data_IF_410415681352
#
_entry.id   IF_410415681352
#
_cell.length_a   1.000
_cell.length_b   1.000
_cell.length_c   1.000
_cell.angle_alpha   90.00
_cell.angle_beta   90.00
_cell.angle_gamma   90.00
#
_symmetry.space_group_name_H-M   'P 1'
#
loop_
_entity.id
_entity.type
_entity.pdbx_description
1 polymer ?
#
# COMPACT_ATOMS: atom_id res chain seq x y z
N UNK A 1 -0.62 -4.89 2.60
CA UNK A 1 -0.51 -4.01 3.81
C UNK A 1 -2.18 -3.05 3.19
N UNK A 2 -2.84 -3.70 3.94
CA UNK A 2 -4.21 -2.63 3.82
C UNK A 2 -4.35 -1.50 4.67
N UNK A 3 -4.61 -0.40 3.80
CA UNK A 3 -4.08 0.80 4.38
C UNK A 3 -4.98 1.09 5.90
N UNK A 4 -5.04 1.48 6.85
CA UNK A 4 -5.59 1.37 8.35
C UNK A 4 -6.40 2.43 8.29
N UNK A 5 -6.75 3.34 7.32
CA UNK A 5 -7.99 4.21 6.75
C UNK A 5 -8.89 4.02 5.50
N UNK A 6 -9.56 3.21 5.38
CA UNK A 6 -10.62 3.37 4.55
C UNK A 6 -11.20 4.37 3.81
N UNK A 7 -11.65 4.98 2.50
CA UNK A 7 -12.45 6.24 2.39
C UNK A 7 -13.32 5.98 1.50
N UNK A 8 -14.81 6.10 1.61
CA UNK A 8 -15.83 6.21 0.39
C UNK A 8 -16.14 7.34 0.54
N UNK A 9 -16.29 7.87 -1.25
CA UNK A 9 -17.03 9.49 -0.85
C UNK A 9 -18.29 8.47 -1.99
N UNK A 10 -19.31 9.01 -1.45
CA UNK A 10 -20.78 9.16 -1.56
C UNK A 10 -21.69 10.34 -1.36
N UNK A 11 -22.10 11.18 -2.41
CA UNK A 11 -23.35 12.21 -2.68
C UNK A 11 -22.43 13.48 -2.17
N UNK A 12 -21.14 13.39 -1.87
CA UNK A 12 -20.47 14.86 -1.63
C UNK A 12 -19.81 14.57 -0.43
N UNK A 13 -19.99 13.39 0.65
CA UNK A 13 -19.44 13.02 1.78
C UNK A 13 -18.55 11.76 1.52
N UNK A 14 -17.43 11.75 2.30
CA UNK A 14 -16.56 10.83 2.48
C UNK A 14 -17.02 9.97 3.89
N UNK A 15 -17.14 8.70 3.66
CA UNK A 15 -17.50 7.63 4.92
C UNK A 15 -15.76 7.35 5.38
N UNK A 16 -15.19 7.55 6.48
CA UNK A 16 -14.04 7.09 6.63
C UNK A 16 -14.28 5.98 8.02
N UNK A 17 -13.89 4.67 7.46
CA UNK A 17 -13.76 3.62 8.31
C UNK A 17 -12.44 3.24 8.56
N UNK A 18 -12.23 3.84 9.78
CA UNK A 18 -10.82 3.28 10.68
C UNK A 18 -10.42 1.68 11.27
N UNK A 19 -9.69 1.19 10.29
CA UNK A 19 -9.36 -0.41 10.16
C UNK A 19 -8.22 -0.06 11.26
N UNK A 20 -7.32 0.71 11.38
CA UNK A 20 -6.77 1.14 12.65
C UNK A 20 -6.76 2.22 13.49
N UNK A 21 -7.32 2.04 15.01
CA UNK A 21 -7.72 2.93 16.02
C UNK A 21 -6.27 3.98 16.35
N UNK A 22 -4.94 3.91 16.16
CA UNK A 22 -4.07 4.33 15.90
C UNK A 22 -3.97 5.56 14.96
N UNK A 23 -4.73 5.24 13.57
CA UNK A 23 -4.79 6.73 12.81
C UNK A 23 -6.09 7.39 12.95
N UNK A 24 -7.12 7.03 13.56
CA UNK A 24 -8.27 7.89 14.18
C UNK A 24 -7.83 8.78 14.55
N UNK A 25 -7.38 8.73 15.68
CA UNK A 25 -6.70 10.08 16.46
C UNK A 25 -6.13 11.46 15.67
N UNK A 26 -5.61 10.79 14.97
CA UNK A 26 -4.37 11.62 14.10
C UNK A 26 -5.62 12.41 12.70
N UNK A 27 -6.03 11.55 12.31
CA UNK A 27 -7.22 12.33 11.39
C UNK A 27 -8.04 13.01 11.73
N UNK A 28 -8.76 12.33 13.06
CA UNK A 28 -9.54 13.63 13.44
C UNK A 28 -9.19 15.11 13.90
N UNK A 29 -7.75 14.79 14.21
CA UNK A 29 -7.40 16.06 14.84
C UNK A 29 -6.86 16.96 13.34
N UNK A 30 -6.75 16.61 12.54
CA UNK A 30 -6.66 17.00 11.12
C UNK A 30 -7.83 17.55 10.21
N UNK A 31 -8.72 17.18 10.56
CA UNK A 31 -10.28 17.57 10.47
C UNK A 31 -10.65 18.61 11.22
N UNK A 32 -10.23 18.63 12.83
CA UNK A 32 -10.29 19.70 13.33
C UNK A 32 -9.44 20.99 13.27
N UNK A 33 -7.73 20.76 12.13
CA UNK A 33 -7.43 21.83 12.32
C UNK A 33 -7.72 22.63 10.96
N UNK A 34 -8.06 21.72 10.21
CA UNK A 34 -8.67 22.27 8.86
C UNK A 34 -9.87 23.26 9.23
N UNK A 35 -10.08 22.75 10.34
CA UNK A 35 -11.67 24.02 10.53
C UNK A 35 -12.87 23.32 10.46
N UNK A 36 -13.11 21.90 10.59
CA UNK A 36 -14.25 20.88 10.17
C UNK A 36 -15.30 21.30 11.45
N UNK A 37 -16.43 21.46 11.41
CA UNK A 37 -17.39 21.39 12.74
C UNK A 37 -17.53 20.48 12.91
N UNK A 38 -17.93 19.89 14.09
CA UNK A 38 -18.13 19.08 15.08
C UNK A 38 -19.36 18.24 14.55
N UNK A 39 -20.03 19.10 14.30
CA UNK A 39 -21.63 19.34 13.91
C UNK A 39 -21.84 18.57 12.46
N UNK A 40 -20.64 18.92 11.43
CA UNK A 40 -20.00 18.45 10.00
C UNK A 40 -19.55 16.45 10.16
N UNK A 41 -19.45 16.39 11.37
CA UNK A 41 -18.54 14.72 11.49
C UNK A 41 -19.08 13.71 12.31
N UNK A 42 -20.02 12.78 11.23
CA UNK A 42 -20.99 12.09 11.79
C UNK A 42 -20.58 10.72 12.26
N UNK A 43 -20.94 10.24 13.73
CA UNK A 43 -20.04 9.29 13.79
C UNK A 43 -21.36 7.98 13.77
N UNK A 44 -21.15 7.47 13.15
CA UNK A 44 -22.07 6.10 12.92
C UNK A 44 -21.86 5.08 13.35
N UNK A 45 -22.09 4.42 14.17
CA UNK A 45 -22.03 3.34 15.34
C UNK A 45 -22.70 1.94 14.66
N UNK A 46 -23.25 1.90 14.26
CA UNK A 46 -24.46 0.93 13.69
C UNK A 46 -23.41 0.14 12.52
N UNK A 47 -22.90 1.05 11.61
CA UNK A 47 -22.92 0.56 10.46
C UNK A 47 -21.62 -0.51 10.38
N UNK A 48 -21.43 -1.31 11.47
CA UNK A 48 -20.51 -2.40 11.40
C UNK A 48 -19.64 -2.92 12.68
N UNK A 49 -18.49 -3.66 12.73
CA UNK A 49 -17.98 -4.13 13.95
C UNK A 49 -17.24 -3.00 14.58
N UNK A 50 -16.88 -1.77 13.79
CA UNK A 50 -15.91 -0.53 14.11
C UNK A 50 -17.09 1.00 13.51
N UNK A 51 -16.77 1.54 14.88
CA UNK A 51 -17.36 3.05 14.19
C UNK A 51 -16.51 4.07 13.01
N UNK A 52 -17.70 4.67 11.69
CA UNK A 52 -17.58 4.81 11.00
C UNK A 52 -18.07 6.39 10.83
N UNK A 53 -16.90 7.27 10.47
CA UNK A 53 -17.02 8.54 10.79
C UNK A 53 -17.83 9.26 9.35
N UNK A 54 -18.65 9.66 8.84
CA UNK A 54 -18.93 10.64 7.36
C UNK A 54 -18.80 12.29 7.69
N UNK A 55 -17.87 12.78 7.05
CA UNK A 55 -17.66 14.12 6.77
C UNK A 55 -17.72 14.76 5.51
N UNK A 56 -17.72 15.80 5.27
CA UNK A 56 -17.82 16.91 4.20
C UNK A 56 -16.68 16.10 3.05
N UNK A 57 -17.03 15.75 1.50
CA UNK A 57 -15.99 15.35 0.83
C UNK A 57 -15.01 16.32 0.86
N UNK A 58 -14.94 17.96 0.87
CA UNK A 58 -13.99 19.20 0.89
C UNK A 58 -13.01 19.31 2.09
N UNK A 59 -14.05 18.58 3.40
CA UNK A 59 -12.83 19.09 4.52
C UNK A 59 -12.18 17.30 4.25
N UNK A 60 -12.72 16.48 3.90
CA UNK A 60 -11.78 14.99 3.79
C UNK A 60 -10.21 15.10 2.81
N UNK A 61 -10.52 16.12 1.72
CA UNK A 61 -9.89 16.22 1.03
C UNK A 61 -8.45 16.84 1.21
N UNK A 62 -9.35 18.02 1.88
CA UNK A 62 -8.33 19.24 2.48
C UNK A 62 -7.39 18.50 3.94
N UNK A 63 -8.17 17.77 4.82
CA UNK A 63 -7.16 16.99 5.80
C UNK A 63 -6.33 16.03 5.16
N UNK A 64 -6.36 15.56 4.05
CA UNK A 64 -5.91 14.96 3.05
C UNK A 64 -5.85 13.68 3.60
N UNK A 65 -7.15 12.96 3.44
CA UNK A 65 -7.38 11.29 4.14
C UNK A 65 -7.93 11.38 2.64
N UNK A 66 -8.47 11.94 1.69
CA UNK A 66 -8.58 11.26 0.10
C UNK A 66 -7.84 11.32 -1.02
N UNK A 67 -7.28 12.13 -0.93
CA UNK A 67 -6.27 12.56 -1.95
C UNK A 67 -4.94 11.92 -1.74
N UNK A 68 -4.29 11.02 -2.80
CA UNK A 68 -3.47 10.15 -3.32
C UNK A 68 -2.25 9.72 -2.29
N UNK A 69 -1.95 8.77 -1.87
CA UNK A 69 -0.41 8.36 -1.45
C UNK A 69 0.00 8.67 -0.06
N UNK A 70 -0.10 7.94 0.49
CA UNK A 70 0.43 7.26 1.96
C UNK A 70 1.22 6.41 0.98
N UNK A 71 1.63 6.14 0.58
CA UNK A 71 2.56 5.04 -0.06
C UNK A 71 3.81 4.76 1.10
N UNK A 72 3.80 5.28 1.97
CA UNK A 72 4.63 5.13 2.84
C UNK A 72 5.20 4.57 3.69
N UNK A 73 4.12 3.38 4.44
CA UNK A 73 4.24 2.87 5.60
C UNK A 73 3.42 0.75 4.78
N UNK A 74 3.91 0.54 3.98
CA UNK A 74 3.59 -0.96 3.62
C UNK A 74 4.83 -1.79 2.95
N UNK A 75 6.12 -1.87 3.59
CA UNK A 75 6.66 -2.59 3.12
C UNK A 75 6.56 -4.12 4.11
N UNK A 76 5.15 -4.33 4.02
CA UNK A 76 4.61 -5.36 4.38
C UNK A 76 4.60 -6.63 3.31
N UNK A 77 4.96 -7.33 3.14
CA UNK A 77 5.17 -8.82 1.89
C UNK A 77 4.12 -9.22 2.45
N UNK A 78 3.51 -10.07 1.10
CA UNK A 78 2.47 -10.99 0.97
C UNK A 78 1.34 -10.19 0.38
N UNK A 79 0.75 -10.60 -1.10
CA UNK A 79 0.91 -11.78 -1.61
C UNK A 79 0.38 -11.16 -3.41
N UNK A 80 0.87 -11.74 -4.31
CA UNK A 80 0.45 -12.25 -5.54
C UNK A 80 -0.81 -11.01 -6.28
N UNK A 81 -0.55 -10.16 -7.31
CA UNK A 81 -1.00 -9.31 -8.51
C UNK A 81 0.00 -8.81 -9.86
N UNK A 82 -0.20 -9.71 -10.83
CA UNK A 82 0.36 -9.49 -12.20
C UNK A 82 0.24 -7.81 -12.84
N UNK A 83 1.47 -7.33 -12.90
CA UNK A 83 1.81 -6.45 -13.69
C UNK A 83 3.34 -6.87 -14.25
N UNK A 84 3.71 -6.90 -15.60
CA UNK A 84 5.68 -7.13 -15.92
C UNK A 84 6.00 -5.87 -15.98
N UNK A 85 5.73 -4.98 -15.21
CA UNK A 85 7.01 -4.05 -15.45
C UNK A 85 8.33 -3.98 -14.73
N UNK A 86 8.92 -4.22 -16.14
CA UNK A 86 10.83 -4.44 -15.48
C UNK A 86 10.85 -4.13 -14.40
N UNK A 87 10.84 -5.65 -13.98
CA UNK A 87 11.25 -5.21 -12.27
C UNK A 87 12.88 -5.41 -12.03
N UNK A 88 13.57 -5.53 -12.91
CA UNK A 88 14.95 -5.78 -12.57
C UNK A 88 15.69 -4.00 -13.64
N UNK A 89 17.09 -4.35 -12.67
CA UNK A 89 17.34 -2.77 -12.92
C UNK A 89 18.02 -3.36 -14.40
N UNK A 90 18.31 -2.05 -15.25
CA UNK A 90 19.48 -2.06 -15.94
C UNK A 90 20.73 -2.43 -15.79
N UNK A 91 21.07 -3.62 -16.28
CA UNK A 91 22.49 -4.03 -15.91
C UNK A 91 22.65 -5.93 -15.77
N UNK A 92 24.03 -6.13 -15.39
CA UNK A 92 23.86 -7.44 -15.14
C UNK A 92 23.55 -8.01 -13.69
N UNK A 93 23.52 -8.73 -13.23
CA UNK A 93 22.83 -9.19 -12.45
C UNK A 93 24.23 -9.39 -10.71
N UNK A 94 23.95 -8.97 -10.24
CA UNK A 94 24.82 -8.65 -8.69
C UNK A 94 24.49 -8.86 -7.43
N UNK A 95 25.42 -9.31 -6.72
CA UNK A 95 25.31 -8.80 -5.32
C UNK A 95 24.24 -8.15 -4.54
N UNK A 96 24.18 -7.15 -5.07
CA UNK A 96 23.17 -5.84 -4.46
C UNK A 96 21.53 -6.20 -5.01
N UNK A 97 21.53 -6.82 -5.83
CA UNK A 97 20.39 -6.85 -6.69
C UNK A 97 19.05 -7.96 -5.54
N UNK A 98 18.03 -7.62 -5.55
CA UNK A 98 16.83 -8.43 -4.63
C UNK A 98 16.45 -9.74 -5.30
N UNK A 99 16.62 -10.80 -4.16
CA UNK A 99 15.97 -11.79 -4.41
C UNK A 99 14.94 -12.05 -5.98
N UNK A 100 13.85 -11.76 -5.73
CA UNK A 100 12.49 -10.98 -7.19
C UNK A 100 12.99 -10.40 -8.26
N UNK A 101 14.42 -9.48 -8.56
CA UNK A 101 14.57 -9.32 -9.06
C UNK A 101 15.51 -10.36 -10.06
N UNK A 102 16.28 -10.98 -9.21
CA UNK A 102 17.05 -12.20 -9.81
C UNK A 102 16.26 -13.50 -10.59
N UNK A 103 15.26 -13.70 -9.72
CA UNK A 103 14.24 -14.89 -10.23
C UNK A 103 13.23 -13.90 -11.73
N UNK A 104 12.44 -12.72 -11.48
CA UNK A 104 12.46 -12.02 -12.41
C UNK A 104 13.28 -11.90 -14.03
N UNK A 105 14.63 -11.76 -13.43
CA UNK A 105 15.82 -11.61 -14.81
C UNK A 105 16.15 -13.11 -15.13
N UNK A 106 16.03 -14.40 -14.59
CA UNK A 106 16.38 -15.80 -14.71
C UNK A 106 15.47 -16.25 -15.29
N UNK A 107 14.23 -16.12 -14.91
CA UNK A 107 12.59 -16.07 -15.83
C UNK A 107 12.52 -15.63 -17.43
N UNK A 108 13.05 -14.13 -17.17
CA UNK A 108 13.06 -13.82 -18.71
C UNK A 108 14.39 -14.20 -19.32
N UNK A 109 15.65 -14.97 -18.92
CA UNK A 109 16.12 -15.43 -19.47
C UNK A 109 15.71 -17.28 -19.75
N UNK A 110 14.81 -17.50 -19.59
CA UNK A 110 14.09 -18.90 -19.68
C UNK A 110 15.15 -20.21 -18.42
N UNK A 111 15.37 -19.50 -17.14
CA UNK A 111 16.14 -19.68 -16.19
C UNK A 111 15.35 -20.22 -15.56
N UNK A 112 15.15 -21.81 -14.73
CA UNK A 112 14.04 -22.07 -13.84
C UNK A 112 14.83 -21.88 -12.43
N UNK A 113 14.44 -20.73 -11.68
CA UNK A 113 15.21 -20.62 -10.40
C UNK A 113 14.10 -21.29 -9.07
N UNK A 114 12.59 -21.49 -9.74
CA UNK A 114 12.07 -21.65 -8.42
C UNK A 114 12.04 -23.35 -7.55
N UNK A 115 13.42 -23.72 -8.03
CA UNK A 115 13.57 -24.77 -7.57
C UNK A 115 15.02 -24.00 -5.68
N UNK A 116 15.46 -23.34 -6.03
CA UNK A 116 16.77 -22.23 -5.15
C UNK A 116 16.13 -21.61 -4.48
N UNK A 117 16.60 -21.98 -3.39
CA UNK A 117 15.68 -21.02 -2.25
C UNK A 117 16.18 -20.40 -1.95
N UNK A 118 17.82 -20.07 -2.09
CA UNK A 118 18.51 -18.86 -1.91
C UNK A 118 19.06 -17.92 -3.01
N UNK A 119 19.14 -16.45 -2.01
CA UNK A 119 19.66 -16.06 -3.52
C UNK A 119 20.65 -15.86 -4.20
N UNK A 120 21.89 -16.21 -3.40
CA UNK A 120 22.95 -16.87 -3.70
C UNK A 120 23.17 -18.45 -4.88
N UNK A 121 22.38 -18.56 -4.84
CA UNK A 121 22.37 -19.60 -5.92
C UNK A 121 21.30 -19.54 -6.74
N UNK A 122 20.41 -18.56 -6.81
CA UNK A 122 19.98 -18.15 -8.33
C UNK A 122 21.01 -16.80 -9.02
N UNK A 123 21.89 -16.12 -8.09
CA UNK A 123 22.66 -15.64 -8.91
C UNK A 123 24.13 -16.47 -9.36
N UNK A 124 23.89 -17.44 -8.91
CA UNK A 124 24.66 -18.55 -9.27
C UNK A 124 24.80 -19.01 -10.54
N UNK A 125 22.84 -19.64 -10.62
CA UNK A 125 22.66 -20.50 -11.71
C UNK A 125 22.24 -19.31 -13.04
N UNK A 126 22.00 -17.81 -12.63
CA UNK A 126 22.00 -16.73 -13.85
C UNK A 126 23.38 -16.59 -13.96
N UNK A 127 24.36 -16.81 -13.59
CA UNK A 127 25.95 -16.34 -14.23
C UNK A 127 26.61 -17.93 -14.54
N UNK A 128 25.90 -18.93 -14.23
CA UNK A 128 26.59 -19.94 -14.89
C UNK A 128 26.07 -20.46 -16.14
N UNK A 129 23.92 -19.81 -16.12
CA UNK A 129 23.61 -20.25 -17.72
C UNK A 129 23.83 -19.27 -18.64
N UNK A 130 25.21 -18.19 -18.12
CA UNK A 130 25.70 -17.39 -19.34
C UNK A 130 26.42 -17.53 -20.23
#
# INVERSE_FOLDING_TARGET
MPAGVLVVVENGFATIDFVDKAKRGPALAKLFEIGTPPDAIEKLTRSGPRAVYVVPEGNAREAGLLDEADVQDTIVGDDDDDVLQKAWPDGEPDDDWKRPQLDAYAAAHGIDTSKLSNKAEVLAAIQEAK
#
